data_IF_595067747296
#
_entry.id   IF_595067747296
#
_cell.length_a   1.000
_cell.length_b   1.000
_cell.length_c   1.000
_cell.angle_alpha   90.00
_cell.angle_beta   90.00
_cell.angle_gamma   90.00
#
_symmetry.space_group_name_H-M   'P 1'
#
loop_
_entity.id
_entity.type
_entity.pdbx_description
1 polymer ?
#
# COMPACT_ATOMS: atom_id res chain seq x y z
N UNK A 1 16.16 2.83 16.56
CA UNK A 1 14.98 2.78 16.32
C UNK A 1 15.04 2.11 14.77
N UNK A 2 14.08 1.29 14.57
CA UNK A 2 13.84 0.75 12.81
C UNK A 2 12.63 1.06 12.62
N UNK A 3 12.05 1.56 11.73
CA UNK A 3 10.74 1.77 11.14
C UNK A 3 10.47 1.18 9.91
N UNK A 4 9.82 -0.13 9.68
CA UNK A 4 9.55 -0.93 8.73
C UNK A 4 8.44 -0.53 7.95
N UNK A 5 8.56 -0.31 6.83
CA UNK A 5 7.86 0.53 5.86
C UNK A 5 7.39 0.26 4.83
N UNK A 6 6.36 0.63 3.94
CA UNK A 6 6.09 0.62 2.15
C UNK A 6 6.80 1.11 1.64
N UNK A 7 6.97 1.12 0.65
CA UNK A 7 7.99 1.91 -0.65
C UNK A 7 7.54 3.30 -0.66
N UNK A 8 5.87 3.74 -1.05
CA UNK A 8 5.53 4.83 -1.39
C UNK A 8 5.84 5.98 -0.37
N UNK A 9 6.10 5.52 0.66
CA UNK A 9 6.54 6.28 2.08
C UNK A 9 7.70 6.34 2.25
N UNK A 10 9.11 6.36 1.20
CA UNK A 10 9.97 6.30 1.51
C UNK A 10 10.68 8.05 2.05
N UNK A 11 10.29 8.91 1.12
CA UNK A 11 10.92 10.35 1.62
C UNK A 11 9.51 10.74 2.03
N UNK A 12 8.50 10.40 2.50
CA UNK A 12 7.62 11.16 3.56
C UNK A 12 8.51 10.73 4.93
N UNK A 13 8.73 9.49 5.49
CA UNK A 13 9.40 9.12 6.44
C UNK A 13 10.65 9.65 6.24
N UNK A 14 11.59 10.05 5.22
CA UNK A 14 12.87 10.76 5.44
C UNK A 14 12.54 12.01 5.80
N UNK A 15 11.81 13.05 5.64
CA UNK A 15 11.24 14.61 6.12
C UNK A 15 10.75 14.28 7.32
N UNK A 16 9.93 13.16 7.69
CA UNK A 16 9.47 13.47 9.43
C UNK A 16 10.05 12.54 9.95
N UNK A 17 11.29 11.50 9.67
CA UNK A 17 12.10 11.47 10.70
C UNK A 17 13.17 11.89 10.94
N UNK A 18 13.19 13.09 10.21
CA UNK A 18 14.07 14.50 10.52
C UNK A 18 13.65 15.50 11.55
N UNK A 19 12.13 15.76 11.25
CA UNK A 19 11.33 17.14 12.06
C UNK A 19 11.10 16.11 13.36
N UNK A 20 10.82 14.79 13.49
CA UNK A 20 10.41 14.25 14.78
C UNK A 20 12.02 14.14 15.60
N UNK A 21 12.70 13.76 14.60
CA UNK A 21 14.54 13.87 15.66
C UNK A 21 14.47 14.86 16.14
N UNK A 22 14.57 16.13 15.50
CA UNK A 22 14.25 17.45 16.25
C UNK A 22 13.46 17.63 17.14
N UNK A 23 12.26 17.45 17.19
CA UNK A 23 10.89 17.84 18.20
C UNK A 23 11.02 16.81 19.04
N UNK A 24 11.22 15.88 19.29
CA UNK A 24 11.66 14.98 20.33
C UNK A 24 12.93 15.44 21.27
N UNK A 25 14.35 15.86 20.33
CA UNK A 25 15.52 16.45 21.34
C UNK A 25 15.33 17.81 21.96
N UNK A 26 14.23 18.31 21.29
CA UNK A 26 14.01 19.45 21.79
C UNK A 26 12.87 19.63 22.74
N UNK A 27 11.62 18.19 23.14
CA UNK A 27 11.11 18.09 24.05
C UNK A 27 11.34 17.36 25.37
N UNK A 28 12.84 16.65 24.83
CA UNK A 28 12.80 15.63 25.75
C UNK A 28 14.47 15.83 26.62
N UNK A 29 15.15 16.29 25.39
CA UNK A 29 16.80 16.40 25.36
C UNK A 29 17.15 15.20 25.07
N UNK A 30 16.24 13.81 24.41
CA UNK A 30 16.87 12.60 24.21
C UNK A 30 17.12 12.63 22.39
N UNK A 31 17.84 11.91 21.91
CA UNK A 31 18.74 11.99 20.81
C UNK A 31 18.24 10.54 19.95
N UNK A 32 16.98 10.73 19.37
CA UNK A 32 16.66 9.63 18.67
C UNK A 32 17.25 9.07 16.80
N UNK A 33 17.53 8.22 16.66
CA UNK A 33 17.82 7.58 15.44
C UNK A 33 17.04 6.57 14.82
N UNK A 34 16.46 7.03 13.56
CA UNK A 34 15.25 6.55 13.57
C UNK A 34 15.73 5.51 11.84
N UNK A 35 15.91 4.90 11.90
CA UNK A 35 16.42 3.69 10.56
C UNK A 35 15.15 3.02 9.72
N UNK A 36 15.30 3.00 8.64
CA UNK A 36 14.01 2.85 7.65
C UNK A 36 14.26 1.66 6.91
N UNK A 37 13.40 0.96 6.84
CA UNK A 37 13.19 -0.49 5.94
C UNK A 37 12.18 -0.54 4.98
N UNK A 38 12.68 0.11 3.47
CA UNK A 38 11.56 0.19 2.32
C UNK A 38 11.36 -0.89 1.61
N UNK A 39 10.41 -1.61 0.78
CA UNK A 39 9.73 -2.66 0.25
C UNK A 39 8.20 -2.49 0.25
N UNK A 40 7.83 -3.99 -0.38
CA UNK A 40 6.49 -4.06 -0.72
C UNK A 40 5.91 -4.38 0.70
N UNK A 41 4.79 -3.46 1.36
CA UNK A 41 3.85 -3.85 2.42
C UNK A 41 4.37 -5.38 2.80
N UNK A 42 3.52 -6.14 2.58
CA UNK A 42 3.11 -7.58 2.68
C UNK A 42 4.76 -8.11 3.01
N UNK A 43 5.84 -7.60 2.21
CA UNK A 43 7.47 -8.37 2.00
C UNK A 43 7.96 -7.68 3.52
N UNK A 44 7.46 -6.53 3.79
CA UNK A 44 7.97 -5.80 5.27
C UNK A 44 7.31 -6.47 6.26
N UNK A 45 6.23 -6.94 6.25
CA UNK A 45 5.44 -7.28 6.84
C UNK A 45 6.22 -9.01 7.29
N UNK A 46 6.07 -9.58 6.14
CA UNK A 46 6.81 -11.05 5.78
C UNK A 46 8.33 -11.10 6.91
N UNK A 47 9.36 -10.02 6.56
CA UNK A 47 10.14 -9.51 7.09
C UNK A 47 10.13 -9.61 8.79
N UNK A 48 8.75 -8.72 9.15
CA UNK A 48 8.97 -8.68 10.36
C UNK A 48 8.87 -10.05 11.16
N UNK A 49 7.41 -10.69 10.81
CA UNK A 49 7.10 -12.01 10.72
C UNK A 49 8.27 -12.67 11.53
N UNK A 50 9.06 -13.05 10.17
CA UNK A 50 10.19 -14.19 10.04
C UNK A 50 11.68 -13.26 11.06
N UNK A 51 11.48 -12.75 11.75
CA UNK A 51 12.50 -12.17 12.57
C UNK A 51 13.27 -10.67 12.39
N UNK A 52 12.72 -9.92 11.56
CA UNK A 52 13.15 -8.72 11.70
C UNK A 52 12.84 -8.29 12.58
N UNK A 53 13.76 -7.56 13.38
CA UNK A 53 13.57 -6.83 14.64
C UNK A 53 12.78 -4.98 14.04
N UNK A 54 11.75 -5.01 13.71
CA UNK A 54 10.97 -3.44 14.04
C UNK A 54 10.72 -3.39 15.12
N UNK A 55 10.69 -1.40 15.89
CA UNK A 55 10.19 -1.14 16.73
C UNK A 55 8.37 -0.22 16.29
N UNK A 56 8.51 -0.13 15.34
CA UNK A 56 7.31 0.64 14.52
C UNK A 56 7.29 -0.23 13.11
N UNK A 57 5.87 -0.77 12.68
CA UNK A 57 5.47 -0.97 11.62
C UNK A 57 4.89 0.38 10.85
N UNK A 58 4.94 0.82 9.64
CA UNK A 58 3.98 1.81 8.73
C UNK A 58 3.58 1.12 7.46
N UNK A 59 2.75 0.11 7.73
CA UNK A 59 2.16 -0.70 5.99
C UNK A 59 1.30 -0.09 5.66
N UNK A 60 1.02 -0.55 4.53
CA UNK A 60 -0.08 0.02 3.43
C UNK A 60 -1.49 -0.06 3.56
N UNK A 61 -2.21 -1.48 4.16
CA UNK A 61 -3.36 -2.09 4.56
C UNK A 61 -3.19 -3.04 5.58
N UNK A 62 -4.31 -3.16 6.66
CA UNK A 62 -4.61 -3.54 7.93
C UNK A 62 -4.37 -4.96 7.81
N UNK A 63 -4.68 -5.87 6.79
CA UNK A 63 -4.13 -7.24 6.60
C UNK A 63 -2.77 -7.38 6.66
N UNK A 64 -2.09 -6.79 6.36
CA UNK A 64 -0.28 -7.07 6.44
C UNK A 64 0.32 -6.59 7.58
N UNK A 65 -0.53 -5.72 8.68
CA UNK A 65 -0.39 -5.84 10.13
C UNK A 65 -1.36 -6.55 10.88
N UNK A 66 -2.30 -7.28 10.52
CA UNK A 66 -2.81 -8.53 10.83
C UNK A 66 -1.64 -10.00 10.78
N UNK A 67 -1.05 -9.87 9.73
CA UNK A 67 -0.52 -10.87 9.87
C UNK A 67 0.80 -11.03 10.82
N UNK A 68 0.96 -9.89 11.39
CA UNK A 68 2.36 -9.79 12.81
C UNK A 68 1.22 -10.07 14.00
N UNK A 69 -0.22 -10.46 13.98
CA UNK A 69 -1.04 -10.61 15.26
C UNK A 69 -0.89 -11.78 15.69
N UNK A 70 -0.50 -12.87 14.47
CA UNK A 70 -0.35 -14.28 14.21
C UNK A 70 0.38 -14.60 14.51
N UNK A 71 1.77 -13.99 14.68
CA UNK A 71 3.22 -14.03 15.11
C UNK A 71 3.13 -13.55 17.12
N UNK A 72 2.01 -13.13 17.41
CA UNK A 72 1.76 -12.23 18.67
C UNK A 72 2.82 -11.31 19.02
N UNK A 73 3.53 -10.61 17.81
CA UNK A 73 4.27 -9.59 18.15
C UNK A 73 3.56 -8.02 18.20
N UNK A 74 2.46 -8.06 18.27
CA UNK A 74 1.81 -6.60 18.55
C UNK A 74 0.39 -7.49 19.00
N UNK A 75 -0.59 -6.64 19.66
CA UNK A 75 -2.05 -7.36 20.53
C UNK A 75 -2.92 -7.12 19.15
N UNK A 76 -4.02 -8.14 19.32
CA UNK A 76 -5.00 -8.12 18.40
C UNK A 76 -5.73 -6.68 18.23
N UNK A 77 -5.70 -5.94 18.80
CA UNK A 77 -7.08 -4.79 18.66
C UNK A 77 -5.75 -3.96 18.73
N UNK A 78 -4.78 -3.72 17.79
CA UNK A 78 -3.77 -2.80 17.61
C UNK A 78 -4.29 -1.72 16.92
N UNK A 79 -5.55 -2.01 16.48
CA UNK A 79 -5.87 -1.00 15.21
C UNK A 79 -6.84 0.20 15.80
N UNK A 80 -7.27 -0.32 17.23
CA UNK A 80 -7.87 0.85 17.61
C UNK A 80 -7.24 1.20 18.69
N UNK A 81 -5.74 1.48 18.54
CA UNK A 81 -4.87 2.01 19.83
C UNK A 81 -4.52 3.16 19.56
N UNK A 82 -5.13 3.69 18.39
CA UNK A 82 -4.54 5.07 17.56
C UNK A 82 -6.32 5.45 16.40
N UNK A 83 -6.38 6.71 16.63
CA UNK A 83 -7.31 7.12 15.89
C UNK A 83 -7.62 6.71 14.35
N UNK A 84 -8.97 6.82 13.05
CA UNK A 84 -8.91 6.55 12.52
C UNK A 84 -8.44 5.11 12.12
N UNK A 85 -8.80 3.66 13.38
CA UNK A 85 -8.19 2.24 12.81
C UNK A 85 -6.51 2.37 12.42
N UNK A 86 -6.23 2.99 13.39
CA UNK A 86 -5.03 3.49 13.13
C UNK A 86 -4.13 3.85 12.27
N UNK A 87 -4.95 4.79 11.25
CA UNK A 87 -4.53 5.50 9.69
C UNK A 87 -4.41 6.63 9.54
N UNK A 88 -3.44 7.21 9.84
CA UNK A 88 -3.03 8.62 10.34
C UNK A 88 -3.20 9.88 9.09
N UNK A 89 -3.13 8.93 8.12
CA UNK A 89 -3.99 9.44 6.43
C UNK A 89 -4.43 8.92 5.84
N UNK A 90 -4.88 8.99 4.29
CA UNK A 90 -5.79 8.52 3.73
C UNK A 90 -4.79 8.29 2.15
N UNK A 91 -5.57 7.64 1.46
CA UNK A 91 -5.33 8.30 -0.02
C UNK A 91 -6.13 7.24 -1.31
N UNK A 92 -6.15 7.28 -2.35
CA UNK A 92 -6.90 7.09 -2.87
C UNK A 92 -5.78 6.54 -4.69
N UNK A 93 -6.23 5.65 -5.62
CA UNK A 93 -6.11 5.15 -6.55
C UNK A 93 -6.04 5.99 -7.96
N UNK A 94 -5.37 6.21 -8.55
CA UNK A 94 -5.41 6.97 -9.84
C UNK A 94 -4.68 7.13 -10.97
N UNK A 95 -4.97 7.24 -11.93
CA UNK A 95 -3.98 7.00 -13.35
C UNK A 95 -3.44 7.87 -13.63
N UNK A 96 -2.18 7.57 -13.50
CA UNK A 96 -0.69 8.72 -14.00
C UNK A 96 -0.46 8.00 -15.46
N UNK A 97 -0.68 9.03 -16.68
CA UNK A 97 -0.97 8.69 -18.02
C UNK A 97 0.53 9.86 -18.48
N UNK A 98 1.11 9.48 -19.59
CA UNK A 98 2.00 10.36 -20.30
C UNK A 98 1.32 11.81 -20.82
N UNK A 99 2.43 13.11 -20.98
CA UNK A 99 1.56 14.18 -21.25
C UNK A 99 1.12 13.84 -22.37
N UNK A 100 -0.16 14.72 -22.72
CA UNK A 100 -0.89 14.29 -24.00
C UNK A 100 -1.97 13.46 -23.94
N UNK A 101 -1.93 12.99 -22.95
CA UNK A 101 -3.07 11.30 -22.81
C UNK A 101 -3.18 10.69 -24.17
N UNK A 102 -1.94 10.32 -25.05
CA UNK A 102 -1.76 9.80 -26.56
C UNK A 102 -3.09 8.83 -26.31
N UNK A 103 -3.28 7.81 -25.24
CA UNK A 103 -4.40 6.50 -25.45
C UNK A 103 -5.67 6.64 -24.88
N UNK A 104 -5.99 8.61 -24.66
CA UNK A 104 -7.60 8.66 -24.07
C UNK A 104 -8.13 8.00 -23.00
N UNK A 105 -6.72 7.71 -22.02
CA UNK A 105 -7.61 6.76 -20.72
C UNK A 105 -8.33 8.21 -19.56
N UNK A 106 -9.54 7.94 -19.45
CA UNK A 106 -10.12 8.61 -18.72
C UNK A 106 -10.85 7.58 -17.34
N UNK A 107 -10.90 6.35 -17.40
CA UNK A 107 -11.95 5.72 -17.26
C UNK A 107 -11.19 3.95 -16.95
N UNK A 108 -11.65 3.57 -16.06
CA UNK A 108 -11.25 1.92 -15.76
C UNK A 108 -11.58 1.15 -16.94
N UNK A 109 -12.82 1.53 -17.72
CA UNK A 109 -12.73 0.24 -19.16
C UNK A 109 -11.99 1.16 -20.09
N UNK A 110 -11.08 2.02 -19.99
CA UNK A 110 -9.95 2.44 -21.30
C UNK A 110 -8.67 1.53 -20.91
N UNK A 111 -8.61 0.84 -19.41
CA UNK A 111 -7.77 0.03 -19.49
C UNK A 111 -7.74 -1.65 -20.21
N UNK A 112 -8.24 -1.74 -21.03
CA UNK A 112 -8.40 -2.82 -22.12
C UNK A 112 -6.94 -3.32 -22.63
N UNK A 113 -7.04 -3.94 -23.73
CA UNK A 113 -5.62 -4.42 -24.44
C UNK A 113 -4.76 -2.63 -25.21
N UNK A 114 -5.31 -1.90 -25.15
CA UNK A 114 -4.79 -0.53 -25.01
C UNK A 114 -3.42 -0.33 -23.98
N UNK A 115 -3.75 -0.83 -22.95
CA UNK A 115 -2.26 -0.82 -21.78
C UNK A 115 -1.47 -1.47 -21.90
N UNK A 116 -0.24 -1.56 -22.00
CA UNK A 116 1.11 -2.71 -22.31
C UNK A 116 0.52 -3.34 -20.66
N UNK A 117 0.78 -4.88 -20.40
CA UNK A 117 0.45 -5.69 -19.56
C UNK A 117 1.59 -4.96 -18.37
N UNK A 118 2.66 -4.81 -18.87
CA UNK A 118 3.77 -4.09 -17.99
C UNK A 118 3.47 -2.75 -17.34
N UNK A 119 2.35 -1.74 -17.57
CA UNK A 119 1.91 -1.19 -16.84
C UNK A 119 1.44 -1.37 -15.75
N UNK A 120 0.55 -2.55 -16.55
CA UNK A 120 -0.67 -3.33 -15.47
C UNK A 120 -0.04 -4.24 -14.50
N UNK A 121 1.14 -4.40 -14.31
CA UNK A 121 2.23 -5.13 -13.43
C UNK A 121 1.90 -4.88 -12.00
N UNK A 122 1.60 -5.98 -11.21
CA UNK A 122 1.89 -6.33 -9.96
C UNK A 122 2.63 -8.00 -9.71
N UNK A 123 3.14 -7.79 -10.29
CA UNK A 123 4.72 -8.87 -9.86
C UNK A 123 5.09 -9.09 -8.49
N UNK A 124 4.24 -8.43 -7.67
CA UNK A 124 3.94 -8.74 -6.63
C UNK A 124 3.08 -8.12 -5.65
N UNK A 125 1.37 -8.21 -5.39
CA UNK A 125 0.54 -7.51 -5.38
C UNK A 125 0.40 -6.98 -3.57
N UNK A 126 0.94 -5.40 -3.57
CA UNK A 126 0.73 -4.73 -2.22
C UNK A 126 -0.06 -3.54 -2.78
N UNK A 127 0.46 -2.73 -3.58
CA UNK A 127 -0.48 -1.91 -4.37
C UNK A 127 -1.66 -2.16 -5.24
N UNK A 128 -0.77 -3.34 -5.85
CA UNK A 128 -1.85 -4.12 -6.63
C UNK A 128 -3.54 -4.12 -6.00
N UNK A 129 -3.20 -4.37 -4.29
CA UNK A 129 -4.74 -5.21 -3.53
C UNK A 129 -5.55 -3.81 -4.38
N UNK A 130 -5.05 -2.64 -3.86
CA UNK A 130 -5.69 -1.10 -4.00
C UNK A 130 -6.52 -1.50 -5.16
N UNK A 131 -5.48 -1.69 -6.20
CA UNK A 131 -5.67 -1.38 -7.63
C UNK A 131 -6.82 -2.23 -7.95
N UNK A 132 -6.64 -3.68 -7.76
CA UNK A 132 -7.55 -4.67 -8.06
C UNK A 132 -8.97 -4.41 -7.07
N UNK A 133 -9.15 -3.83 -5.96
CA UNK A 133 -10.34 -3.69 -5.47
C UNK A 133 -10.79 -2.77 -6.32
N UNK A 134 -10.23 -1.30 -6.53
CA UNK A 134 -10.54 -0.10 -7.33
C UNK A 134 -11.18 -0.72 -8.51
N UNK A 135 -10.53 -1.60 -9.13
CA UNK A 135 -11.14 -1.90 -11.04
C UNK A 135 -12.35 -2.84 -10.23
N UNK A 136 -12.18 -3.74 -9.55
CA UNK A 136 -13.45 -4.65 -8.85
C UNK A 136 -14.39 -3.47 -8.80
N UNK A 137 -14.46 -2.67 -7.48
CA UNK A 137 -15.56 -1.88 -7.51
C UNK A 137 -16.26 -0.96 -7.84
N UNK A 138 -15.32 -0.72 -9.33
CA UNK A 138 -16.18 0.23 -10.36
C UNK A 138 -17.31 -0.55 -11.39
N UNK A 139 -15.83 -2.28 -11.40
CA UNK A 139 -16.84 -2.90 -12.09
C UNK A 139 -18.36 -3.34 -11.54
N UNK A 140 -18.37 -3.52 -10.20
CA UNK A 140 -19.88 -3.52 -9.10
C UNK A 140 -20.83 -2.80 -9.61
N UNK A 141 -20.03 -0.97 -10.04
CA UNK A 141 -21.21 -0.08 -9.66
C UNK A 141 -21.71 0.11 -11.58
N UNK A 142 -21.01 -0.48 -12.34
CA UNK A 142 -21.25 -0.45 -13.70
C UNK A 142 -22.77 -1.02 -13.84
N UNK A 143 -23.61 -0.25 -15.39
CA UNK A 143 -24.91 -0.84 -15.08
C UNK A 143 -24.72 -2.43 -15.72
N UNK A 144 -25.78 -3.60 -15.03
CA UNK A 144 -25.73 -4.66 -14.95
C UNK A 144 -24.76 -5.06 -14.24
N UNK A 145 -23.56 -4.56 -13.16
CA UNK A 145 -22.62 -5.20 -12.46
C UNK A 145 -23.19 -6.31 -11.33
N UNK A 146 -22.13 -7.34 -11.63
CA UNK A 146 -22.12 -8.42 -10.29
C UNK A 146 -20.54 -9.00 -10.53
N UNK A 147 -20.83 -9.73 -9.55
CA UNK A 147 -19.40 -10.45 -9.34
C UNK A 147 -18.86 -11.45 -10.02
N UNK A 148 -19.39 -12.14 -11.19
CA UNK A 148 -19.07 -12.23 -12.19
C UNK A 148 -18.34 -11.21 -13.47
N UNK A 149 -18.60 -10.19 -13.49
CA UNK A 149 -18.36 -9.08 -13.99
C UNK A 149 -17.11 -8.78 -13.53
N UNK A 150 -17.06 -8.32 -12.68
CA UNK A 150 -16.03 -8.15 -11.57
C UNK A 150 -14.86 -8.53 -11.33
N UNK A 151 -15.32 -9.72 -11.56
CA UNK A 151 -14.07 -11.13 -11.05
C UNK A 151 -13.56 -10.87 -12.62
N UNK A 152 -13.71 -10.91 -13.43
CA UNK A 152 -13.81 -10.47 -15.05
C UNK A 152 -13.01 -9.59 -15.67
N UNK A 153 -13.47 -8.59 -14.98
CA UNK A 153 -12.41 -6.89 -15.51
C UNK A 153 -11.31 -7.26 -14.67
N UNK A 154 -11.63 -7.76 -13.18
CA UNK A 154 -10.01 -7.53 -12.56
C UNK A 154 -9.17 -8.65 -13.30
N UNK A 155 -9.70 -9.99 -13.88
CA UNK A 155 -8.84 -11.20 -14.43
C UNK A 155 -8.59 -10.28 -15.92
N UNK A 156 -9.40 -9.26 -16.79
CA UNK A 156 -8.67 -8.80 -17.79
C UNK A 156 -7.97 -7.45 -17.85
N UNK A 157 -7.70 -6.89 -16.82
CA UNK A 157 -6.93 -6.03 -16.36
C UNK A 157 -5.95 -6.41 -15.93
N UNK A 158 -6.03 -7.06 -15.04
CA UNK A 158 -4.49 -8.35 -14.55
C UNK A 158 -4.19 -9.26 -14.80
N UNK A 159 -4.61 -9.60 -16.48
CA UNK A 159 -4.19 -11.02 -16.63
C UNK A 159 -2.81 -10.87 -17.39
N UNK A 160 -1.86 -12.02 -17.32
CA UNK A 160 -0.84 -11.80 -17.69
C UNK A 160 0.22 -10.47 -17.22
N UNK A 161 0.48 -10.62 -15.56
CA UNK A 161 1.81 -10.75 -15.32
C UNK A 161 2.75 -11.86 -15.34
N UNK A 162 2.93 -13.01 -16.16
CA UNK A 162 3.52 -13.79 -16.10
C UNK A 162 5.08 -13.99 -17.33
N UNK A 163 5.92 -13.64 -16.83
CA UNK A 163 7.84 -13.86 -17.11
C UNK A 163 8.39 -13.50 -16.43
#
# INVERSE_FOLDING_TARGET
MLNVSYDPTRELYKDFNAAFNKHWQAKTGQTVNVRQSHGGSGKQAMGVRDGLEADVVTLALAFDIDALVERKLIPADWQKRFPHNSSPYTSTVVFLVRKGNPKAIKDWGDLDDRVPASLRRTRRPRAGRWNYLAAWAWALKQPGGNEQKAKGTGTAIFKNAGA
#
